data_IF_249203339102
#
_entry.id   IF_249203339102
#
_cell.length_a   1.000
_cell.length_b   1.000
_cell.length_c   1.000
_cell.angle_alpha   90.00
_cell.angle_beta   90.00
_cell.angle_gamma   90.00
#
_symmetry.space_group_name_H-M   'P 1'
#
loop_
_entity.id
_entity.type
_entity.pdbx_description
1 polymer ?
#
# COMPACT_ATOMS: atom_id res chain seq x y z
N UNK A 1 3.89 11.33 -9.37
CA UNK A 1 2.98 10.68 -10.51
C UNK A 1 2.57 9.23 -10.33
N UNK A 2 3.12 9.19 -9.64
CA UNK A 2 2.49 7.18 -9.07
C UNK A 2 1.56 7.46 -8.20
N UNK A 3 1.25 8.18 -7.39
CA UNK A 3 -0.13 8.11 -6.32
C UNK A 3 -1.07 8.61 -7.17
N UNK A 4 -0.79 9.45 -8.21
CA UNK A 4 -2.51 9.60 -8.78
C UNK A 4 -2.40 8.29 -9.89
N UNK A 5 -1.33 7.40 -10.15
CA UNK A 5 -1.53 6.09 -10.92
C UNK A 5 -1.73 5.25 -10.15
N UNK A 6 -2.04 5.03 -8.97
CA UNK A 6 -2.44 3.91 -7.96
C UNK A 6 -4.07 4.48 -7.44
N UNK A 7 -4.08 5.63 -7.78
CA UNK A 7 -5.28 6.51 -7.38
C UNK A 7 -6.15 6.04 -8.86
N UNK A 8 -5.84 6.14 -9.91
CA UNK A 8 -6.57 5.29 -10.68
C UNK A 8 -7.09 3.95 -10.98
N UNK A 9 -5.79 3.17 -10.67
CA UNK A 9 -5.84 1.70 -10.77
C UNK A 9 -6.59 1.40 -9.93
N UNK A 10 -7.03 1.51 -8.61
CA UNK A 10 -7.72 1.22 -7.55
C UNK A 10 -8.96 1.38 -7.62
N UNK A 11 -9.51 2.47 -7.88
CA UNK A 11 -10.56 2.81 -8.16
C UNK A 11 -11.69 2.64 -6.80
N UNK A 12 -12.90 1.82 -6.80
CA UNK A 12 -13.73 1.57 -6.04
C UNK A 12 -12.89 0.55 -4.83
N UNK A 13 -11.69 -0.44 -5.15
CA UNK A 13 -11.20 -0.47 -4.40
C UNK A 13 -10.06 -0.05 -2.85
N UNK A 14 -10.23 1.37 -3.57
CA UNK A 14 -8.78 1.90 -2.08
C UNK A 14 -9.03 2.12 -1.20
N UNK A 15 -10.47 2.38 -1.08
CA UNK A 15 -10.92 2.28 0.52
C UNK A 15 -10.40 1.18 1.34
N UNK A 16 -10.66 0.18 0.91
CA UNK A 16 -10.55 -0.54 1.62
C UNK A 16 -8.69 -1.34 2.00
N UNK A 17 -7.98 -0.51 1.14
CA UNK A 17 -6.43 -0.77 1.34
C UNK A 17 -5.83 0.53 1.60
N UNK A 18 -6.13 1.93 1.51
CA UNK A 18 -5.78 3.16 2.13
C UNK A 18 -4.83 2.88 3.45
N UNK A 19 -5.06 2.81 4.25
CA UNK A 19 -4.11 2.59 5.72
C UNK A 19 -3.12 2.12 5.04
N UNK A 20 -2.87 0.63 4.21
CA UNK A 20 -1.36 -0.08 3.99
C UNK A 20 -0.75 0.80 3.17
N UNK A 21 -1.38 1.91 2.35
CA UNK A 21 -0.70 2.72 1.47
C UNK A 21 -0.29 4.10 2.26
N UNK A 22 -1.00 4.52 3.13
CA UNK A 22 -0.64 5.57 3.69
C UNK A 22 0.84 4.79 4.75
N UNK A 23 0.81 3.96 5.38
CA UNK A 23 2.34 3.22 6.10
C UNK A 23 2.89 3.03 4.89
N UNK A 24 2.52 2.83 3.68
CA UNK A 24 4.36 2.62 2.79
C UNK A 24 4.18 3.64 2.45
N UNK A 25 3.43 5.11 1.89
CA UNK A 25 3.85 6.32 1.90
C UNK A 25 4.70 6.83 2.91
N UNK A 26 4.68 6.44 4.25
CA UNK A 26 5.25 7.08 5.58
C UNK A 26 6.84 6.14 5.43
N UNK A 27 6.53 4.78 5.36
CA UNK A 27 7.83 4.50 5.00
C UNK A 27 9.15 4.82 4.01
N UNK A 28 8.51 5.07 2.95
CA UNK A 28 9.17 5.62 1.35
C UNK A 28 10.12 6.55 2.36
N UNK A 29 9.16 8.00 2.78
CA UNK A 29 9.24 8.89 3.67
C UNK A 29 10.63 9.09 4.46
N UNK A 30 10.55 8.24 5.20
CA UNK A 30 11.76 7.62 6.59
C UNK A 30 12.54 7.14 5.63
N UNK A 31 12.57 6.51 4.31
CA UNK A 31 13.67 5.96 3.79
C UNK A 31 14.20 6.76 2.54
N UNK A 32 13.59 8.26 2.38
CA UNK A 32 14.04 9.31 1.33
C UNK A 32 13.38 10.44 1.69
N UNK A 33 14.31 11.06 2.70
CA UNK A 33 13.75 12.05 3.40
C UNK A 33 13.80 13.56 2.64
N UNK A 34 12.86 14.35 2.58
CA UNK A 34 13.06 15.42 1.58
C UNK A 34 13.87 16.18 2.80
N UNK A 35 14.27 16.91 1.50
CA UNK A 35 15.40 17.65 2.03
C UNK A 35 16.88 17.33 2.48
N UNK A 36 17.09 18.31 4.15
CA UNK A 36 18.05 18.14 5.00
C UNK A 36 17.47 16.82 6.28
N UNK A 37 16.78 15.98 6.19
CA UNK A 37 16.03 15.42 6.63
C UNK A 37 17.31 13.98 7.07
N UNK A 38 17.40 13.30 8.21
CA UNK A 38 18.71 12.40 8.45
C UNK A 38 18.01 11.27 8.23
N UNK A 39 18.62 10.42 7.45
CA UNK A 39 18.27 9.19 6.97
C UNK A 39 18.66 8.22 8.42
N UNK A 40 17.95 6.89 8.69
CA UNK A 40 17.75 6.19 9.85
C UNK A 40 19.12 5.29 9.85
N UNK A 41 19.84 4.26 10.83
CA UNK A 41 21.11 3.98 10.92
C UNK A 41 20.61 2.63 9.64
N UNK A 42 21.73 2.17 8.94
CA UNK A 42 21.38 1.11 7.79
C UNK A 42 20.60 -0.22 8.26
N UNK A 43 20.89 -0.45 10.07
CA UNK A 43 19.77 -1.62 10.32
C UNK A 43 18.30 -1.49 10.00
N UNK A 44 17.98 0.17 10.54
CA UNK A 44 16.63 0.25 10.69
C UNK A 44 16.14 0.70 9.30
N UNK A 45 16.87 1.40 8.50
CA UNK A 45 16.35 1.09 6.98
C UNK A 45 16.15 -0.10 6.57
N UNK A 46 17.25 -1.19 7.04
CA UNK A 46 17.01 -2.58 6.98
C UNK A 46 15.42 -3.14 7.19
N UNK A 47 15.24 -3.07 8.19
CA UNK A 47 13.67 -3.40 8.99
C UNK A 47 12.89 -2.56 8.61
N UNK A 48 12.75 -1.31 7.97
CA UNK A 48 11.95 -0.36 7.13
C UNK A 48 11.80 -0.72 6.21
N UNK A 49 12.30 -1.12 5.06
CA UNK A 49 12.35 -2.27 3.52
C UNK A 49 11.56 -3.41 4.39
N UNK A 50 11.99 -4.26 5.02
CA UNK A 50 11.35 -5.73 5.30
C UNK A 50 10.25 -5.62 5.59
N UNK A 51 9.71 -4.42 6.56
CA UNK A 51 7.97 -3.89 6.42
C UNK A 51 7.08 -3.12 5.53
N UNK A 52 8.23 -2.43 4.88
CA UNK A 52 7.57 -2.00 3.86
C UNK A 52 7.22 -3.21 2.61
N UNK A 53 8.06 -3.99 2.30
CA UNK A 53 7.23 -5.47 1.51
C UNK A 53 6.45 -5.75 2.35
N UNK A 54 6.49 -6.57 3.38
CA UNK A 54 5.22 -6.96 4.34
C UNK A 54 4.10 -6.41 4.09
N UNK A 55 4.13 -5.01 4.09
CA UNK A 55 2.74 -3.94 4.16
C UNK A 55 2.02 -4.23 2.43
N UNK A 56 3.19 -4.62 1.43
CA UNK A 56 3.16 -4.50 0.18
C UNK A 56 1.71 -5.75 -0.15
N UNK A 57 3.09 -6.95 0.75
CA UNK A 57 2.18 -8.24 0.53
C UNK A 57 0.52 -8.38 1.02
N UNK A 58 0.31 -7.48 2.45
CA UNK A 58 -0.76 -7.83 2.94
C UNK A 58 -1.55 -6.58 2.06
N UNK A 59 -1.17 -5.59 1.39
CA UNK A 59 -2.41 -5.00 0.70
C UNK A 59 -2.36 -5.93 -0.65
N UNK A 60 -1.97 -6.62 -1.43
CA UNK A 60 -2.41 -7.43 -2.08
C UNK A 60 -3.13 -8.38 -2.34
N UNK A 61 -2.91 -9.02 -0.99
CA UNK A 61 -4.22 -10.14 -0.09
C UNK A 61 -5.39 -9.53 -0.22
N UNK A 62 -5.41 -8.17 -0.01
CA UNK A 62 -6.42 -7.49 0.65
C UNK A 62 -7.34 -6.89 -0.53
N UNK A 63 -6.31 -6.81 -1.60
CA UNK A 63 -7.01 -6.34 -3.40
C UNK A 63 -7.65 -7.29 -3.68
N UNK A 64 -7.44 -8.85 -3.63
CA UNK A 64 -7.43 -10.21 -4.04
C UNK A 64 -9.04 -10.43 -3.30
N UNK A 65 -9.05 -10.48 -2.31
CA UNK A 65 -10.52 -10.60 -0.76
C UNK A 65 -11.57 -9.71 -1.56
N UNK A 66 -11.04 -8.16 -2.07
CA UNK A 66 -11.98 -7.17 -2.25
C UNK A 66 -12.63 -7.50 -3.89
N UNK A 67 -11.39 -7.99 -4.19
CA UNK A 67 -11.36 -8.62 -5.99
C UNK A 67 -12.82 -9.61 -6.31
N UNK A 68 -12.71 -10.20 -5.37
CA UNK A 68 -12.91 -12.02 -4.97
C UNK A 68 -14.64 -11.79 -4.42
N UNK A 69 -14.74 -10.83 -3.33
CA UNK A 69 -16.21 -10.07 -2.62
C UNK A 69 -16.72 -9.52 -3.40
N UNK A 70 -16.45 -8.60 -4.54
CA UNK A 70 -17.01 -8.03 -6.12
C UNK A 70 -17.70 -9.33 -6.85
N UNK A 71 -16.58 -9.87 -7.07
CA UNK A 71 -17.59 -10.97 -8.03
C UNK A 71 -18.69 -11.69 -7.40
N UNK A 72 -18.54 -12.08 -6.48
CA UNK A 72 -19.57 -12.86 -5.48
C UNK A 72 -21.15 -11.99 -5.41
N UNK A 73 -20.49 -10.72 -5.07
CA UNK A 73 -21.37 -10.12 -4.95
C UNK A 73 -22.63 -9.51 -6.21
N UNK A 74 -22.12 -9.88 -7.60
CA UNK A 74 -22.49 -9.44 -8.87
C UNK A 74 -23.27 -10.90 -9.19
N UNK A 75 -23.15 -12.09 -8.60
CA UNK A 75 -23.67 -13.32 -9.03
C UNK A 75 -24.77 -13.90 -8.16
N UNK A 76 -24.93 -13.02 -7.13
CA UNK A 76 -26.67 -12.93 -6.46
C UNK A 76 -27.56 -12.30 -6.91
N UNK A 77 -27.29 -11.36 -8.17
CA UNK A 77 -28.82 -10.96 -8.71
C UNK A 77 -29.16 -11.74 -10.00
N UNK A 78 -29.70 -12.96 -9.91
CA UNK A 78 -30.23 -13.64 -11.11
C UNK A 78 -31.28 -14.31 -10.65
#
# INVERSE_FOLDING_TARGET
>A
MLERQVDADLGTLREGVQPLLDEVRLGLVALDPPGEGMLPSPQDQEKLRAKLTSTLEEAEDVLEALQLAARTSGQGSG
#
